data_IF_969436949431
#
_entry.id   IF_969436949431
#
_cell.length_a   1.000
_cell.length_b   1.000
_cell.length_c   1.000
_cell.angle_alpha   90.00
_cell.angle_beta   90.00
_cell.angle_gamma   90.00
#
_symmetry.space_group_name_H-M   'P 1'
#
loop_
_entity.id
_entity.type
_entity.pdbx_description
1 polymer ?
#
# COMPACT_ATOMS: atom_id res chain seq x y z
N UNK A 1 -21.91 0.03 19.78
CA UNK A 1 -20.61 0.50 19.98
C UNK A 1 -19.82 -0.08 18.95
N UNK A 2 -19.07 0.19 18.25
CA UNK A 2 -17.81 -0.44 17.73
C UNK A 2 -17.02 0.33 16.61
N UNK A 3 -16.21 1.13 17.37
CA UNK A 3 -14.82 1.69 18.28
C UNK A 3 -14.02 1.42 17.73
N UNK A 4 -13.40 0.52 16.96
CA UNK A 4 -12.25 -0.16 16.76
C UNK A 4 -10.84 0.79 17.13
N UNK A 5 -10.53 0.64 18.15
CA UNK A 5 -9.53 2.18 17.76
C UNK A 5 -8.28 1.88 16.43
N UNK A 6 -8.32 3.28 16.10
CA UNK A 6 -8.00 3.65 14.98
C UNK A 6 -6.49 2.61 14.56
N UNK A 7 -5.60 2.87 16.01
CA UNK A 7 -4.08 2.33 15.85
C UNK A 7 -4.58 0.76 15.73
N UNK A 8 -5.32 -0.03 16.54
CA UNK A 8 -5.60 -1.62 16.13
C UNK A 8 -6.42 -1.78 15.32
N UNK A 9 -6.97 -1.17 14.57
CA UNK A 9 -7.23 -0.95 12.96
C UNK A 9 -5.84 -1.04 11.83
N UNK A 10 -5.26 0.02 12.05
CA UNK A 10 -3.96 0.33 11.56
C UNK A 10 -2.73 -1.32 11.40
N UNK A 11 -2.57 -1.20 12.82
CA UNK A 11 -2.00 -2.89 13.02
C UNK A 11 -2.63 -3.91 12.39
N UNK A 12 -3.67 -4.40 12.07
CA UNK A 12 -4.27 -5.33 11.41
C UNK A 12 -3.82 -5.17 9.90
N UNK A 13 -4.27 -3.94 9.36
CA UNK A 13 -4.19 -3.33 7.85
C UNK A 13 -2.76 -4.09 7.80
N UNK A 14 -2.03 -3.75 8.52
CA UNK A 14 -0.82 -3.48 7.93
C UNK A 14 0.22 -4.98 8.19
N UNK A 15 -0.38 -6.17 9.15
CA UNK A 15 -0.07 -6.94 9.42
C UNK A 15 -0.20 -8.06 8.00
N UNK A 16 -1.93 -7.79 7.61
CA UNK A 16 -2.28 -8.40 6.47
C UNK A 16 -1.52 -7.72 5.34
N UNK A 17 -1.20 -6.59 5.15
CA UNK A 17 -0.37 -6.15 3.92
C UNK A 17 0.77 -7.12 3.67
N UNK A 18 1.64 -6.86 4.73
CA UNK A 18 2.68 -7.40 5.21
C UNK A 18 2.72 -9.10 4.49
N UNK A 19 1.59 -9.91 5.28
CA UNK A 19 1.48 -11.25 4.68
C UNK A 19 1.17 -11.40 3.47
N UNK A 20 0.46 -10.26 2.11
CA UNK A 20 0.09 -10.47 1.36
C UNK A 20 1.44 -10.44 0.20
N UNK A 21 2.31 -9.68 0.73
CA UNK A 21 3.50 -9.12 0.20
C UNK A 21 4.65 -9.69 0.16
N UNK A 22 4.82 -10.69 1.71
CA UNK A 22 5.95 -11.50 1.71
C UNK A 22 5.42 -13.15 2.64
N UNK A 23 6.37 -13.81 2.26
CA UNK A 23 5.75 -15.17 2.69
C UNK A 23 6.86 -14.98 4.27
N UNK A 24 7.76 -13.98 4.67
CA UNK A 24 8.09 -13.87 6.11
C UNK A 24 7.62 -13.70 6.98
N UNK A 25 7.44 -13.65 8.17
CA UNK A 25 7.05 -13.16 9.04
C UNK A 25 6.68 -11.16 9.60
N UNK A 26 6.16 -10.80 10.10
CA UNK A 26 6.23 -9.17 10.05
C UNK A 26 7.74 -9.19 11.22
N UNK A 27 8.32 -7.97 11.05
CA UNK A 27 9.64 -7.51 12.04
C UNK A 27 8.98 -7.99 13.53
N UNK A 28 9.87 -8.24 14.30
CA UNK A 28 9.52 -8.02 15.70
C UNK A 28 9.67 -6.77 16.31
N UNK A 29 8.42 -6.29 17.09
CA UNK A 29 8.87 -4.75 17.12
C UNK A 29 8.47 -3.77 16.70
N UNK A 30 8.07 -3.83 15.25
CA UNK A 30 7.00 -3.12 14.03
C UNK A 30 5.84 -3.32 14.29
N UNK A 31 4.91 -2.03 14.40
CA UNK A 31 3.29 -2.05 14.74
C UNK A 31 3.10 -1.03 13.81
N UNK A 32 1.47 -1.13 13.57
CA UNK A 32 0.79 0.38 12.82
C UNK A 32 1.73 0.88 11.26
N UNK A 33 1.58 1.86 11.97
CA UNK A 33 2.21 2.78 10.98
C UNK A 33 3.48 2.17 10.60
N UNK A 34 4.06 1.96 11.43
CA UNK A 34 5.42 1.76 11.04
C UNK A 34 5.99 0.18 10.32
N UNK A 35 4.96 -0.51 10.70
CA UNK A 35 4.47 -1.99 9.90
C UNK A 35 4.68 -1.78 8.59
N UNK A 36 3.59 -0.63 8.40
CA UNK A 36 2.77 -0.23 7.12
C UNK A 36 3.83 0.56 6.13
N UNK A 37 4.55 1.09 6.43
CA UNK A 37 6.09 1.64 6.03
C UNK A 37 6.86 0.62 5.33
N UNK A 38 7.10 -0.17 6.78
CA UNK A 38 8.10 -1.18 5.75
C UNK A 38 7.60 -2.14 5.06
N UNK A 39 6.49 -2.17 4.79
CA UNK A 39 5.11 -3.51 3.96
C UNK A 39 5.33 -2.50 2.78
N UNK A 40 5.63 -1.60 2.65
CA UNK A 40 5.23 -0.52 1.45
C UNK A 40 6.73 -0.51 0.70
N UNK A 41 7.74 -0.57 1.80
CA UNK A 41 9.23 -0.85 0.73
C UNK A 41 9.50 -1.77 0.50
N UNK A 42 8.69 -3.14 0.64
CA UNK A 42 8.80 -4.70 0.36
C UNK A 42 8.76 -4.85 -1.05
N UNK A 43 7.98 -3.30 -1.75
CA UNK A 43 7.47 -2.93 -3.33
C UNK A 43 8.55 -2.38 -3.75
N UNK A 44 9.23 -2.34 -4.66
CA UNK A 44 9.80 -1.27 -5.75
C UNK A 44 9.03 -0.34 -6.13
N UNK A 45 8.76 0.71 -5.83
CA UNK A 45 7.64 1.72 -6.67
C UNK A 45 8.74 1.88 -7.66
N UNK A 46 7.59 1.39 -8.65
CA UNK A 46 7.97 1.86 -10.18
C UNK A 46 7.91 3.17 -10.60
N UNK A 47 8.28 3.48 -11.72
CA UNK A 47 8.07 5.29 -11.71
C UNK A 47 6.65 5.42 -12.22
N UNK A 48 6.00 5.91 -12.05
CA UNK A 48 4.67 6.74 -11.98
C UNK A 48 4.51 6.75 -13.48
N UNK A 49 3.72 5.60 -13.89
CA UNK A 49 2.97 5.51 -15.50
C UNK A 49 1.55 6.11 -15.49
N UNK A 50 1.93 7.35 -16.40
CA UNK A 50 0.71 7.69 -16.32
C UNK A 50 -0.14 7.28 -17.15
N UNK A 51 0.00 6.52 -18.14
CA UNK A 51 -0.35 6.39 -19.32
C UNK A 51 -1.61 4.56 -18.51
N UNK A 52 -0.79 3.84 -18.03
CA UNK A 52 -1.25 3.03 -17.24
C UNK A 52 -2.17 3.04 -16.13
N UNK A 53 -2.55 4.44 -16.12
CA UNK A 53 -3.29 4.59 -14.67
C UNK A 53 -4.86 4.69 -14.77
N UNK A 54 -5.37 3.21 -13.76
CA UNK A 54 -6.92 2.87 -13.80
C UNK A 54 -7.51 4.27 -13.79
N UNK A 55 -7.44 5.41 -13.09
CA UNK A 55 -8.45 7.05 -13.30
C UNK A 55 -8.07 7.53 -14.48
N UNK A 56 -7.12 7.30 -15.50
CA UNK A 56 -6.62 8.00 -16.42
C UNK A 56 -8.08 7.71 -17.87
N UNK A 57 -8.63 8.74 -18.16
CA UNK A 57 -9.83 8.99 -19.34
C UNK A 57 -9.00 8.94 -20.70
N UNK A 58 -9.27 8.23 -21.35
CA UNK A 58 -8.86 8.10 -23.09
C UNK A 58 -9.24 9.48 -23.35
N UNK A 59 -9.92 10.62 -23.47
CA UNK A 59 -9.95 11.95 -23.67
C UNK A 59 -8.74 13.01 -22.93
N UNK A 60 -7.89 12.47 -22.25
CA UNK A 60 -7.04 13.04 -21.10
C UNK A 60 -5.26 12.68 -22.26
N UNK A 61 -5.55 11.67 -22.95
CA UNK A 61 -4.54 11.65 -23.68
C UNK A 61 -4.08 12.83 -24.74
N UNK A 62 -3.37 13.50 -24.89
CA UNK A 62 -3.15 13.94 -26.14
C UNK A 62 -2.20 12.97 -26.74
N UNK A 63 -2.43 12.86 -27.86
CA UNK A 63 -1.49 12.31 -29.38
C UNK A 63 -0.76 13.12 -29.79
N UNK A 64 0.52 12.95 -30.39
CA UNK A 64 0.94 13.79 -31.57
C UNK A 64 0.23 13.80 -32.60
N UNK A 65 0.23 14.70 -33.77
CA UNK A 65 -0.38 14.69 -35.20
C UNK A 65 0.92 13.90 -36.13
#
# INVERSE_FOLDING_TARGET
MDGMDRNERLNREAESLWRALSAEPPPRGLRGARLLDAALHLKTVGPYDRLHSPHLRASQITRPR
#
